data_IF_366102086826
#
_entry.id   IF_366102086826
#
_cell.length_a   1.000
_cell.length_b   1.000
_cell.length_c   1.000
_cell.angle_alpha   90.00
_cell.angle_beta   90.00
_cell.angle_gamma   90.00
#
_symmetry.space_group_name_H-M   'P 1'
#
loop_
_entity.id
_entity.type
_entity.pdbx_description
1 polymer ?
#
# COMPACT_ATOMS: atom_id res chain seq x y z
N UNK A 1 25.94 24.12 12.65
CA UNK A 1 26.74 23.03 12.36
C UNK A 1 27.70 23.27 10.95
N UNK A 2 28.93 22.92 11.01
CA UNK A 2 29.96 23.52 9.95
C UNK A 2 29.73 22.18 8.61
N UNK A 3 29.17 22.52 7.22
CA UNK A 3 28.80 22.19 6.68
C UNK A 3 30.02 20.86 6.01
N UNK A 4 31.34 21.70 6.10
CA UNK A 4 32.46 21.12 5.99
C UNK A 4 33.18 20.14 6.38
N UNK A 5 32.64 19.68 7.80
CA UNK A 5 32.52 18.38 8.35
C UNK A 5 31.73 17.41 8.03
N UNK A 6 30.65 17.06 7.29
CA UNK A 6 29.57 16.72 6.56
C UNK A 6 30.45 15.06 5.79
N UNK A 7 30.48 13.97 6.00
CA UNK A 7 31.22 13.16 5.07
C UNK A 7 30.26 12.77 3.66
N UNK A 8 29.01 13.57 3.82
CA UNK A 8 27.89 13.51 3.05
C UNK A 8 27.24 14.72 2.60
N UNK A 9 27.18 15.48 1.67
CA UNK A 9 26.45 16.37 1.00
C UNK A 9 25.25 16.44 1.36
N UNK A 10 24.37 17.50 1.41
CA UNK A 10 22.93 16.84 1.19
C UNK A 10 22.54 16.68 -0.12
N UNK A 11 22.99 17.29 -1.22
CA UNK A 11 23.03 17.13 -2.42
C UNK A 11 23.11 15.57 -3.40
N UNK A 12 24.48 15.25 -2.61
CA UNK A 12 24.54 13.55 -2.85
C UNK A 12 23.39 13.30 -2.17
N UNK A 13 22.67 12.89 -1.07
CA UNK A 13 21.51 12.41 -0.36
C UNK A 13 20.23 12.47 -1.11
N UNK A 14 20.17 13.46 -1.76
CA UNK A 14 19.07 14.04 -2.45
C UNK A 14 18.74 13.34 -3.74
N UNK A 15 19.95 13.09 -4.49
CA UNK A 15 20.10 12.47 -5.91
C UNK A 15 20.22 11.02 -5.95
N UNK A 16 20.33 10.83 -4.86
CA UNK A 16 20.24 9.07 -4.44
C UNK A 16 18.68 8.99 -4.34
N UNK A 17 18.17 10.00 -3.68
CA UNK A 17 16.65 9.25 -3.06
C UNK A 17 15.92 9.51 -4.32
N UNK A 18 16.15 10.53 -5.17
CA UNK A 18 15.76 10.79 -6.55
C UNK A 18 15.75 9.76 -7.58
N UNK A 19 16.80 9.12 -7.92
CA UNK A 19 17.19 7.86 -8.28
C UNK A 19 16.39 6.60 -7.86
N UNK A 20 16.18 6.13 -6.49
CA UNK A 20 15.40 5.56 -6.36
C UNK A 20 13.60 5.79 -5.74
N UNK A 21 13.41 6.79 -6.65
CA UNK A 21 12.18 7.33 -6.23
C UNK A 21 11.75 7.24 -4.79
N UNK A 22 12.49 7.37 -4.02
CA UNK A 22 12.32 7.49 -2.46
C UNK A 22 12.39 9.10 -1.68
N UNK A 23 12.05 9.54 -0.83
CA UNK A 23 11.64 11.11 -0.37
C UNK A 23 13.08 10.68 0.68
N UNK A 24 13.49 11.64 0.41
CA UNK A 24 14.93 12.05 1.12
C UNK A 24 14.39 13.47 2.77
N UNK A 25 15.01 12.54 3.86
CA UNK A 25 14.62 13.91 4.59
C UNK A 25 16.38 14.11 5.30
N UNK A 26 16.46 15.32 5.88
CA UNK A 26 17.41 15.20 6.98
C UNK A 26 17.32 15.55 8.36
N UNK A 27 17.12 14.47 9.40
CA UNK A 27 16.84 14.82 10.47
C UNK A 27 18.01 14.44 11.72
N UNK A 28 18.14 15.38 12.64
CA UNK A 28 19.02 15.13 14.02
C UNK A 28 17.94 15.18 15.51
N UNK A 29 17.75 13.89 15.73
CA UNK A 29 17.91 13.14 17.10
C UNK A 29 18.03 14.14 17.99
N UNK A 30 19.44 14.55 18.14
CA UNK A 30 19.89 15.79 18.71
C UNK A 30 19.52 16.95 19.55
N UNK A 31 18.90 17.15 18.13
CA UNK A 31 18.70 18.40 18.49
C UNK A 31 17.19 18.82 18.15
N UNK A 32 16.27 17.28 17.88
CA UNK A 32 14.90 17.33 17.42
C UNK A 32 14.59 17.84 15.92
N UNK A 33 15.22 17.88 15.51
CA UNK A 33 14.86 19.04 14.04
C UNK A 33 14.31 17.55 12.88
N UNK A 34 13.69 18.19 12.67
CA UNK A 34 12.90 17.34 11.41
C UNK A 34 12.53 15.63 12.10
N UNK A 35 11.97 15.37 13.51
CA UNK A 35 12.03 14.30 13.75
C UNK A 35 10.29 14.36 13.65
N UNK A 36 9.56 14.89 13.81
CA UNK A 36 7.99 15.02 13.83
C UNK A 36 7.41 15.00 12.37
N UNK A 37 8.21 15.71 12.06
CA UNK A 37 7.75 15.71 10.46
C UNK A 37 7.93 14.67 9.33
N UNK A 38 9.13 14.14 9.74
CA UNK A 38 9.37 12.94 9.04
C UNK A 38 8.40 11.47 9.33
N UNK A 39 7.73 11.79 10.66
CA UNK A 39 7.16 10.42 11.02
C UNK A 39 5.49 10.62 10.88
N UNK A 40 5.15 12.37 10.90
CA UNK A 40 3.89 12.48 10.04
C UNK A 40 3.77 12.20 8.57
N UNK A 41 4.77 12.49 7.63
CA UNK A 41 5.13 12.27 6.13
C UNK A 41 4.76 10.58 5.88
N UNK A 42 5.51 9.83 6.74
CA UNK A 42 5.66 8.28 6.65
C UNK A 42 3.83 7.99 6.58
N UNK A 43 3.46 8.43 8.22
CA UNK A 43 1.96 8.08 8.29
C UNK A 43 0.94 8.48 7.50
N UNK A 44 1.10 9.72 7.10
CA UNK A 44 0.54 10.18 5.74
C UNK A 44 0.48 9.08 4.49
N UNK A 45 1.59 8.69 3.92
CA UNK A 45 1.71 8.44 2.85
C UNK A 45 1.45 7.47 2.71
N UNK A 46 1.43 5.75 4.01
CA UNK A 46 1.14 5.04 4.35
C UNK A 46 -0.27 5.14 4.07
N UNK A 47 -1.31 6.02 4.61
CA UNK A 47 -2.63 6.07 5.35
C UNK A 47 -3.24 6.38 3.61
N UNK A 48 -2.35 6.99 2.73
CA UNK A 48 -2.83 7.64 1.41
C UNK A 48 -2.67 6.34 0.90
N UNK A 49 -1.73 5.55 0.54
CA UNK A 49 -1.68 4.24 -0.17
C UNK A 49 -2.13 3.05 0.16
N UNK A 50 -2.91 2.99 1.21
CA UNK A 50 -4.05 2.31 1.73
C UNK A 50 -5.18 2.22 1.53
N UNK A 51 -5.94 3.76 1.03
CA UNK A 51 -6.63 4.22 0.04
C UNK A 51 -7.03 4.53 -1.29
N UNK A 52 -5.73 4.39 -1.49
CA UNK A 52 -5.46 4.53 -3.41
C UNK A 52 -5.66 2.76 -3.38
N UNK A 53 -5.35 1.95 -3.03
CA UNK A 53 -5.58 0.31 -2.83
C UNK A 53 -6.52 -0.37 -2.73
N UNK A 54 -8.17 0.24 -1.75
CA UNK A 54 -9.06 0.08 -1.73
C UNK A 54 -9.94 0.28 -2.59
N UNK A 55 -9.68 1.65 -3.28
CA UNK A 55 -10.36 1.87 -4.45
C UNK A 55 -10.24 1.06 -5.82
N UNK A 56 -9.20 0.25 -5.71
CA UNK A 56 -8.97 -0.75 -7.09
C UNK A 56 -9.57 -1.92 -6.57
N UNK A 57 -10.77 -2.24 -6.02
CA UNK A 57 -11.71 -3.38 -6.13
C UNK A 57 -12.38 -3.25 -7.60
N UNK A 58 -12.08 -4.29 -8.11
CA UNK A 58 -13.25 -4.01 -9.56
C UNK A 58 -14.56 -4.21 -9.29
N UNK A 59 -15.53 -3.98 -9.87
CA UNK A 59 -17.02 -4.48 -9.69
C UNK A 59 -17.02 -6.03 -10.27
N UNK A 60 -17.17 -6.83 -9.44
CA UNK A 60 -17.38 -8.14 -10.00
C UNK A 60 -19.10 -8.93 -9.17
N UNK A 61 -19.98 -8.11 -9.22
CA UNK A 61 -21.03 -8.13 -8.83
C UNK A 61 -21.51 -9.34 -9.90
N UNK A 62 -21.34 -10.56 -9.73
CA UNK A 62 -22.14 -11.24 -11.24
C UNK A 62 -23.07 -11.33 -10.47
N UNK A 63 -24.81 -10.80 -10.96
CA UNK A 63 -25.97 -10.92 -10.68
C UNK A 63 -26.43 -11.90 -11.39
N UNK A 64 -26.17 -13.44 -10.58
CA UNK A 64 -27.00 -14.63 -11.18
C UNK A 64 -28.28 -14.47 -10.88
N UNK A 65 -29.65 -13.55 -12.02
CA UNK A 65 -30.57 -13.91 -11.70
C UNK A 65 -31.54 -13.75 -12.59
N UNK A 66 -31.65 -15.35 -12.69
CA UNK A 66 -32.28 -16.19 -13.78
C UNK A 66 -33.41 -16.58 -13.36
N UNK A 67 -34.66 -16.39 -13.12
CA UNK A 67 -35.54 -17.10 -12.81
C UNK A 67 -36.23 -17.60 -13.89
N UNK A 68 -35.56 -18.92 -14.53
CA UNK A 68 -36.19 -19.80 -15.33
C UNK A 68 -37.22 -20.95 -14.53
N UNK A 69 -38.62 -20.71 -14.34
CA UNK A 69 -39.06 -22.00 -14.10
C UNK A 69 -39.57 -22.48 -15.03
N UNK A 70 -38.58 -24.01 -14.91
CA UNK A 70 -39.80 -25.25 -14.79
C UNK A 70 -39.53 -26.45 -14.57
N UNK A 71 -40.05 -27.36 -13.75
CA UNK A 71 -40.49 -28.32 -13.93
C UNK A 71 -39.25 -29.72 -14.08
N UNK A 72 -39.15 -30.55 -12.60
CA UNK A 72 -38.78 -31.71 -13.29
C UNK A 72 -37.42 -32.73 -11.93
N UNK A 73 -38.33 -33.31 -11.52
CA UNK A 73 -37.63 -34.24 -10.86
C UNK A 73 -36.11 -34.95 -11.16
N UNK A 74 -35.57 -35.33 -10.08
CA UNK A 74 -34.22 -36.42 -10.23
C UNK A 74 -32.79 -36.17 -9.89
N UNK A 75 -32.69 -36.64 -9.14
CA UNK A 75 -31.19 -37.18 -8.98
C UNK A 75 -30.15 -36.02 -8.35
N UNK A 76 -29.21 -36.54 -7.78
CA UNK A 76 -28.70 -37.40 -6.84
C UNK A 76 -27.40 -36.87 -6.04
N UNK A 77 -27.29 -37.67 -5.35
CA UNK A 77 -25.99 -37.13 -4.37
C UNK A 77 -24.62 -36.55 -5.04
N UNK A 78 -24.02 -35.86 -4.97
CA UNK A 78 -22.64 -35.74 -5.22
C UNK A 78 -21.79 -35.08 -4.12
N UNK A 79 -21.09 -35.84 -2.55
CA UNK A 79 -19.85 -35.79 -2.12
C UNK A 79 -18.84 -35.49 -2.91
N UNK A 80 -18.70 -34.48 -2.89
CA UNK A 80 -17.25 -34.72 -3.02
C UNK A 80 -15.99 -33.43 -1.62
N UNK A 81 -15.98 -34.61 -1.03
CA UNK A 81 -14.93 -34.35 0.12
C UNK A 81 -13.57 -33.22 -0.79
N UNK A 82 -13.12 -32.14 -0.06
CA UNK A 82 -11.71 -31.72 -0.42
C UNK A 82 -10.87 -32.12 0.52
N UNK A 83 -9.56 -32.52 0.78
CA UNK A 83 -8.75 -33.03 1.73
C UNK A 83 -7.51 -32.19 0.80
N UNK A 84 -7.04 -31.70 1.55
CA UNK A 84 -5.45 -30.92 0.85
C UNK A 84 -5.23 -29.53 1.41
#
# INVERSE_FOLDING_TARGET
MDESKRAVPSSKGQALADEYGIKFFETSAKTNLNVEEVFFSIAKDIKQRLADSDTKAEPSTIKINQPDAAGGAGQAAQKSGCCG
#
